data_IF_111768822002
#
_entry.id   IF_111768822002
#
_cell.length_a   1.000
_cell.length_b   1.000
_cell.length_c   1.000
_cell.angle_alpha   90.00
_cell.angle_beta   90.00
_cell.angle_gamma   90.00
#
_symmetry.space_group_name_H-M   'P 1'
#
loop_
_entity.id
_entity.type
_entity.pdbx_description
1 polymer ?
#
# COMPACT_ATOMS: atom_id res chain seq x y z
N UNK A 1 18.19 -15.94 -5.72
CA UNK A 1 18.15 -15.37 -4.77
C UNK A 1 16.81 -15.25 -3.82
N UNK A 2 16.78 -15.81 -2.68
CA UNK A 2 15.29 -16.04 -2.05
C UNK A 2 15.01 -14.45 -1.59
N UNK A 3 13.65 -14.17 -2.00
CA UNK A 3 13.10 -13.36 -1.61
C UNK A 3 12.26 -12.73 -0.51
N UNK A 4 11.26 -14.54 0.22
CA UNK A 4 10.90 -14.64 1.29
C UNK A 4 10.86 -15.94 1.66
N UNK A 5 10.28 -16.44 2.42
CA UNK A 5 9.68 -17.75 3.09
C UNK A 5 8.37 -17.89 3.96
N UNK A 6 7.77 -18.84 3.83
CA UNK A 6 6.37 -19.15 5.11
C UNK A 6 6.71 -19.26 6.26
N UNK A 7 6.29 -18.73 6.99
CA UNK A 7 6.20 -18.61 8.25
C UNK A 7 4.49 -19.36 8.55
N UNK A 8 4.44 -20.65 8.92
CA UNK A 8 3.60 -21.86 9.27
C UNK A 8 2.97 -21.32 10.58
N UNK A 9 3.72 -20.89 11.55
CA UNK A 9 2.75 -20.65 12.56
C UNK A 9 1.65 -19.49 12.50
N UNK A 10 2.12 -18.55 11.83
CA UNK A 10 1.37 -17.38 11.70
C UNK A 10 0.31 -17.20 10.25
N UNK A 11 0.82 -18.57 9.40
CA UNK A 11 0.19 -18.23 8.40
C UNK A 11 -0.08 -17.32 7.36
N UNK A 12 1.48 -16.93 7.36
CA UNK A 12 2.14 -15.65 6.60
C UNK A 12 2.98 -16.11 5.43
N UNK A 13 3.08 -15.28 4.54
CA UNK A 13 4.15 -15.39 3.60
C UNK A 13 5.32 -14.30 4.02
N UNK A 14 6.20 -14.51 4.58
CA UNK A 14 6.89 -12.73 4.54
C UNK A 14 8.20 -12.94 3.24
N UNK A 15 7.70 -11.39 3.08
CA UNK A 15 9.06 -10.86 2.02
C UNK A 15 9.77 -10.04 2.79
N UNK A 16 11.15 -10.32 2.63
CA UNK A 16 11.85 -9.65 3.33
C UNK A 16 13.25 -9.12 2.55
N UNK A 17 12.41 -8.70 1.10
CA UNK A 17 13.25 -7.60 0.13
C UNK A 17 11.84 -7.05 -0.62
N UNK A 18 12.03 -5.82 -0.95
CA UNK A 18 11.48 -5.20 -1.50
C UNK A 18 11.14 -5.27 -3.41
N UNK A 19 12.39 -5.40 -3.74
CA UNK A 19 12.69 -6.00 -4.72
C UNK A 19 12.59 -7.21 -5.58
N UNK A 20 11.57 -7.90 -5.19
CA UNK A 20 10.88 -9.02 -6.39
C UNK A 20 10.50 -8.54 -7.70
N UNK A 21 10.83 -9.82 -8.64
CA UNK A 21 10.84 -9.62 -9.85
C UNK A 21 9.77 -9.09 -10.35
N UNK A 22 9.05 -9.26 -9.70
CA UNK A 22 7.32 -9.23 -10.15
C UNK A 22 6.66 -8.61 -8.85
N UNK A 23 5.42 -7.74 -8.90
CA UNK A 23 4.42 -7.15 -7.29
C UNK A 23 4.19 -9.10 -7.04
N UNK A 24 4.37 -9.10 -5.57
CA UNK A 24 3.88 -10.41 -4.93
C UNK A 24 2.71 -9.46 -4.65
N UNK A 25 1.74 -10.11 -4.85
CA UNK A 25 -0.02 -10.08 -4.18
C UNK A 25 -0.44 -10.57 -3.10
N UNK A 26 -1.34 -9.70 -2.46
CA UNK A 26 -2.28 -10.43 -1.47
C UNK A 26 -3.60 -9.84 -1.80
N UNK A 27 -4.71 -10.40 -2.03
CA UNK A 27 -6.45 -10.23 -2.26
C UNK A 27 -6.88 -10.21 -0.72
N UNK A 28 -7.44 -9.01 -0.46
CA UNK A 28 -8.02 -8.75 0.84
C UNK A 28 -9.73 -8.48 0.53
N UNK A 29 -10.26 -8.98 1.17
CA UNK A 29 -11.86 -8.59 1.05
C UNK A 29 -12.64 -9.78 1.36
N UNK A 30 -13.86 -9.44 1.31
CA UNK A 30 -14.91 -10.53 0.97
C UNK A 30 -16.33 -9.83 0.58
N UNK A 31 -16.87 -11.18 0.24
CA UNK A 31 -18.37 -10.42 -0.38
C UNK A 31 -18.20 -9.58 -1.60
N UNK A 32 -18.59 -8.34 -0.91
CA UNK A 32 -18.78 -7.11 -2.17
C UNK A 32 -17.36 -6.20 -1.92
N UNK A 33 -16.66 -6.44 -1.52
CA UNK A 33 -15.52 -5.27 -1.40
C UNK A 33 -14.38 -5.88 -0.82
N UNK A 34 -13.48 -5.51 -2.18
CA UNK A 34 -12.11 -6.20 -2.21
C UNK A 34 -11.25 -5.06 -2.45
N UNK A 35 -9.62 -5.37 -1.82
CA UNK A 35 -8.57 -4.64 -2.04
C UNK A 35 -7.43 -5.40 -2.84
N UNK A 36 -6.52 -5.54 -3.20
CA UNK A 36 -5.55 -5.88 -3.93
C UNK A 36 -4.30 -5.14 -3.90
N UNK A 37 -3.23 -5.69 -2.83
CA UNK A 37 -1.98 -4.96 -1.96
C UNK A 37 -0.74 -6.04 -2.88
N UNK A 38 -0.01 -4.84 -3.39
CA UNK A 38 1.48 -5.92 -3.61
C UNK A 38 2.45 -5.63 -1.88
N UNK A 39 3.46 -6.62 -2.65
CA UNK A 39 4.26 -6.60 -1.46
C UNK A 39 5.15 -5.04 -1.12
N UNK A 40 4.76 -3.99 -1.89
CA UNK A 40 5.19 -2.34 -2.28
C UNK A 40 4.55 -1.96 -1.81
N UNK A 41 3.15 -2.06 -1.16
CA UNK A 41 2.28 -1.15 -1.25
C UNK A 41 1.36 -0.77 -2.87
N UNK A 42 1.92 -1.39 -3.70
CA UNK A 42 1.36 -0.83 -4.58
C UNK A 42 -0.26 -2.02 -4.98
N UNK A 43 -1.09 -0.98 -5.71
CA UNK A 43 -2.12 -2.20 -5.86
C UNK A 43 -3.70 -1.22 -5.95
N UNK A 44 -5.12 -1.71 -5.90
CA UNK A 44 -6.63 -0.97 -5.64
C UNK A 44 -7.34 -1.61 -4.93
N UNK A 45 -8.22 -1.06 -4.83
CA UNK A 45 -9.49 -1.66 -4.31
C UNK A 45 -11.15 -1.36 -5.19
N UNK A 46 -11.84 -2.12 -4.64
CA UNK A 46 -13.31 -1.90 -5.90
C UNK A 46 -14.42 -2.17 -5.21
N UNK A 47 -15.65 -2.15 -5.51
CA UNK A 47 -16.79 -2.67 -4.95
C UNK A 47 -17.66 -3.93 -6.21
N UNK A 48 -17.56 -5.01 -5.41
CA UNK A 48 -17.80 -5.93 -7.24
C UNK A 48 -17.55 -6.09 -8.08
N UNK A 49 -17.56 -4.98 -8.39
CA UNK A 49 -16.68 -5.61 -10.22
C UNK A 49 -15.12 -4.79 -9.81
N UNK A 50 -14.52 -4.99 -10.45
CA UNK A 50 -12.96 -4.54 -10.83
C UNK A 50 -12.52 -3.86 -11.81
N UNK A 51 -13.62 -3.68 -12.76
CA UNK A 51 -13.63 -2.98 -14.46
C UNK A 51 -14.43 -2.02 -14.22
N UNK A 52 -15.59 -2.03 -13.46
CA UNK A 52 -16.29 -1.00 -13.64
C UNK A 52 -16.83 -0.30 -12.16
N UNK A 53 -16.48 -0.89 -11.13
CA UNK A 53 -16.74 0.07 -9.99
C UNK A 53 -15.42 -0.26 -9.44
N UNK A 54 -14.26 0.02 -10.05
CA UNK A 54 -12.98 0.27 -9.22
C UNK A 54 -12.80 1.95 -8.66
N UNK A 55 -12.79 1.75 -7.21
CA UNK A 55 -12.76 3.06 -6.33
C UNK A 55 -10.98 3.52 -6.70
N UNK A 56 -9.90 2.87 -6.22
CA UNK A 56 -8.83 3.61 -6.20
C UNK A 56 -8.08 3.41 -7.81
N UNK A 57 -7.29 3.75 -7.93
CA UNK A 57 -6.29 3.80 -9.31
C UNK A 57 -5.35 3.09 -9.18
N UNK A 58 -5.06 1.86 -10.48
CA UNK A 58 -4.31 1.35 -10.45
C UNK A 58 -3.84 1.33 -12.30
N UNK A 59 -2.60 1.67 -12.88
CA UNK A 59 -2.86 1.82 -14.16
C UNK A 59 -1.62 0.61 -14.16
N UNK A 60 -2.06 -0.13 -15.49
CA UNK A 60 -0.42 -1.29 -16.14
C UNK A 60 0.43 -0.05 -16.65
N UNK A 61 1.64 -0.70 -16.93
CA UNK A 61 2.70 0.37 -17.34
C UNK A 61 2.75 1.58 -17.14
N UNK A 62 2.90 1.39 -15.62
CA UNK A 62 2.87 2.41 -14.81
C UNK A 62 4.56 3.06 -14.90
N UNK A 63 5.29 4.19 -15.06
CA UNK A 63 6.94 4.47 -14.06
C UNK A 63 6.47 5.57 -12.69
N UNK A 64 6.76 4.85 -11.56
CA UNK A 64 7.76 3.34 -11.59
C UNK A 64 6.20 1.92 -11.27
N UNK A 65 7.09 1.16 -11.93
CA UNK A 65 6.15 0.08 -11.78
C UNK A 65 5.60 -0.70 -10.14
N UNK A 66 4.24 -0.94 -10.23
CA UNK A 66 3.63 -1.09 -9.74
C UNK A 66 3.64 0.16 -8.22
N UNK A 67 3.16 1.04 -8.96
CA UNK A 67 2.67 2.33 -8.21
C UNK A 67 0.75 2.54 -8.38
N UNK A 68 0.62 3.57 -7.41
CA UNK A 68 -0.55 3.83 -7.77
C UNK A 68 -1.68 3.18 -6.64
N UNK A 69 -2.83 3.60 -6.34
CA UNK A 69 -3.87 3.25 -4.84
C UNK A 69 -3.54 4.32 -3.43
N UNK A 70 -2.59 3.49 -2.85
CA UNK A 70 -2.84 4.44 -1.70
C UNK A 70 -1.28 4.37 -1.32
N UNK A 71 -0.41 5.77 -0.41
CA UNK A 71 0.71 5.48 -0.22
C UNK A 71 0.38 6.33 1.14
N UNK A 72 1.42 6.11 2.26
CA UNK A 72 2.18 6.55 3.19
C UNK A 72 3.33 7.37 3.16
N UNK A 73 3.74 9.01 2.89
CA UNK A 73 4.78 8.99 2.95
C UNK A 73 5.43 9.52 4.27
N UNK A 74 6.46 9.35 4.60
CA UNK A 74 7.33 9.91 6.18
C UNK A 74 8.25 10.54 6.33
N UNK A 75 8.24 11.64 6.32
CA UNK A 75 9.51 12.74 5.92
C UNK A 75 9.91 13.52 7.35
N UNK A 76 11.15 12.65 7.46
CA UNK A 76 12.31 12.33 8.24
C UNK A 76 13.61 13.24 7.87
N UNK A 77 13.37 15.14 8.58
CA UNK A 77 14.21 15.78 7.91
C UNK A 77 14.43 16.43 6.21
N UNK A 78 15.61 16.10 5.73
CA UNK A 78 14.75 15.73 4.12
C UNK A 78 15.36 14.52 4.00
N UNK A 79 15.23 13.55 4.23
CA UNK A 79 14.32 11.91 3.93
C UNK A 79 13.35 12.18 3.91
N UNK A 80 12.56 11.70 2.41
CA UNK A 80 11.24 11.04 2.26
C UNK A 80 11.02 9.72 2.07
N UNK A 81 10.47 8.58 3.03
CA UNK A 81 9.79 7.24 2.54
C UNK A 81 9.06 6.97 2.97
N UNK A 82 8.64 5.46 2.44
CA UNK A 82 7.48 4.23 2.62
C UNK A 82 7.84 3.39 3.56
N UNK A 83 6.97 3.21 4.37
CA UNK A 83 7.01 1.93 4.71
C UNK A 83 7.21 0.71 3.84
N UNK A 84 6.70 0.58 2.36
CA UNK A 84 6.56 -0.39 1.58
C UNK A 84 8.16 -0.23 0.57
N UNK A 85 8.36 0.52 1.03
CA UNK A 85 9.60 1.04 -0.16
C UNK A 85 9.29 2.46 -1.51
N UNK A 86 8.04 1.68 -2.10
CA UNK A 86 7.52 2.11 -3.37
C UNK A 86 6.61 3.34 -3.32
N UNK A 87 6.31 4.49 -3.71
CA UNK A 87 7.18 4.83 -4.82
C UNK A 87 8.35 5.27 -4.76
N UNK A 88 8.30 5.71 -3.32
CA UNK A 88 9.86 7.08 -2.78
C UNK A 88 11.30 5.88 -3.15
N UNK A 89 11.02 4.61 -3.30
CA UNK A 89 12.72 3.71 -3.43
C UNK A 89 13.58 4.63 -2.64
N UNK A 90 13.54 4.85 -1.88
CA UNK A 90 14.06 5.67 -0.35
C UNK A 90 14.99 4.01 0.10
N UNK A 91 16.33 3.93 0.17
CA UNK A 91 16.60 2.60 0.78
C UNK A 91 16.36 2.57 2.36
N UNK A 92 15.60 1.50 2.59
CA UNK A 92 15.23 0.57 4.36
C UNK A 92 16.16 1.04 4.73
N UNK A 93 16.50 0.93 6.06
CA UNK A 93 17.33 -0.05 7.27
C UNK A 93 16.87 -1.38 7.44
N UNK A 94 15.79 -1.44 7.59
CA UNK A 94 14.74 -2.81 7.35
C UNK A 94 13.95 -2.64 6.61
N UNK A 95 13.56 -3.94 6.02
CA UNK A 95 12.23 -4.10 5.25
C UNK A 95 11.45 -5.39 5.56
N UNK A 96 10.11 -5.93 5.75
CA UNK A 96 9.40 -6.98 5.85
C UNK A 96 7.78 -6.24 5.69
N UNK A 97 7.53 -7.56 4.14
CA UNK A 97 5.91 -7.34 4.36
C UNK A 97 5.56 -8.95 4.63
N UNK A 98 4.47 -8.95 5.34
CA UNK A 98 3.78 -10.43 5.34
C UNK A 98 2.78 -10.43 5.03
N UNK A 99 2.03 -11.06 3.70
CA UNK A 99 0.80 -11.08 3.41
C UNK A 99 0.04 -12.29 4.29
N UNK A 100 -0.63 -12.19 5.06
CA UNK A 100 -1.32 -13.17 5.65
C UNK A 100 -2.76 -13.46 5.40
N UNK A 101 -3.80 -14.26 5.60
CA UNK A 101 -5.32 -14.21 5.39
C UNK A 101 -6.31 -13.45 6.03
N UNK A 102 -6.15 -12.13 4.54
CA UNK A 102 -7.33 -11.50 4.85
C UNK A 102 -6.71 -9.92 5.23
N UNK A 103 -5.69 -9.60 5.54
CA UNK A 103 -4.53 -8.99 5.81
C UNK A 103 -2.96 -8.70 5.47
N UNK A 104 -2.53 -7.74 5.26
CA UNK A 104 -1.26 -7.61 4.69
C UNK A 104 -0.02 -6.62 5.95
N UNK A 105 0.73 -6.97 6.49
CA UNK A 105 1.46 -5.93 7.01
C UNK A 105 2.84 -5.10 6.55
N UNK A 106 2.95 -4.34 6.19
CA UNK A 106 4.30 -3.81 5.64
C UNK A 106 5.29 -2.95 7.01
N UNK A 107 6.41 -3.38 7.17
CA UNK A 107 7.22 -2.67 8.16
C UNK A 107 8.60 -1.95 7.75
N UNK A 108 8.74 -1.21 8.05
CA UNK A 108 10.04 -0.26 7.02
C UNK A 108 10.76 0.27 8.33
N UNK A 109 11.83 0.71 8.62
CA UNK A 109 12.44 1.24 9.27
C UNK A 109 13.37 1.62 8.57
N UNK A 110 13.85 3.63 8.95
CA UNK A 110 14.85 4.78 8.46
C UNK A 110 15.10 5.48 9.33
N UNK A 111 16.51 5.33 9.85
CA UNK A 111 17.10 6.19 10.62
C UNK A 111 16.12 6.33 11.95
N UNK A 112 16.37 4.81 12.48
CA UNK A 112 15.42 4.97 13.56
C UNK A 112 13.92 5.25 13.91
N UNK A 113 13.25 5.69 13.11
CA UNK A 113 12.08 5.53 13.12
C UNK A 113 11.06 4.18 12.34
N UNK A 114 10.20 3.68 12.71
CA UNK A 114 9.66 2.46 12.53
C UNK A 114 8.59 2.75 12.16
N UNK A 115 8.15 2.40 11.28
CA UNK A 115 6.17 2.46 10.45
C UNK A 115 5.99 1.25 10.02
N UNK A 116 4.79 0.55 10.81
CA UNK A 116 4.07 -0.30 10.04
C UNK A 116 2.79 0.03 9.82
N UNK A 117 2.30 -0.62 8.39
CA UNK A 117 0.87 -0.23 7.92
C UNK A 117 0.75 -1.56 7.79
N UNK A 118 -0.56 -1.44 8.32
CA UNK A 118 -1.46 -2.86 8.32
C UNK A 118 -2.82 -2.56 7.10
N UNK A 119 -2.92 -3.06 6.49
CA UNK A 119 -4.29 -3.46 5.17
C UNK A 119 -5.34 -4.65 5.51
N UNK A 120 -6.26 -4.46 5.63
CA UNK A 120 -7.19 -5.20 5.51
C UNK A 120 -8.51 -4.74 5.16
N UNK A 121 -9.52 -5.49 4.74
CA UNK A 121 -10.94 -5.29 4.29
C UNK A 121 -11.92 -6.30 5.97
N UNK A 122 -12.74 -5.26 6.78
CA UNK A 122 -13.64 -5.83 7.68
C UNK A 122 -14.44 -6.71 6.92
N UNK A 123 -14.60 -7.86 7.74
CA UNK A 123 -15.86 -8.86 7.37
C UNK A 123 -17.24 -7.71 7.17
N UNK A 124 -17.92 -8.04 6.15
CA UNK A 124 -19.38 -7.45 6.60
C UNK A 124 -19.23 -5.58 6.17
N UNK A 125 -18.12 -5.65 5.46
CA UNK A 125 -17.58 -3.87 5.75
C UNK A 125 -17.08 -3.62 4.10
N UNK A 126 -17.60 -2.41 3.44
CA UNK A 126 -17.51 -2.00 2.44
C UNK A 126 -16.53 -1.31 2.59
N UNK A 127 -15.17 -0.82 3.26
CA UNK A 127 -14.37 -0.32 3.12
C UNK A 127 -12.88 -0.86 3.08
N UNK A 128 -11.92 -0.15 2.92
CA UNK A 128 -10.54 -0.99 3.39
C UNK A 128 -9.82 -0.31 4.41
N UNK A 129 -9.32 -0.74 5.70
CA UNK A 129 -8.70 0.10 6.24
C UNK A 129 -6.96 -0.16 6.30
N UNK A 130 -6.20 0.98 6.70
CA UNK A 130 -4.76 1.47 6.73
C UNK A 130 -4.87 2.03 8.00
N UNK A 131 -4.06 0.87 9.16
CA UNK A 131 -3.56 1.52 10.25
C UNK A 131 -2.01 1.45 10.23
N UNK A 132 -2.03 2.85 10.11
CA UNK A 132 -0.43 3.05 10.19
C UNK A 132 -0.07 3.29 12.02
N UNK A 133 0.82 2.60 12.14
CA UNK A 133 1.94 2.95 13.20
C UNK A 133 2.93 3.07 13.49
N UNK A 134 3.53 3.98 14.16
CA UNK A 134 4.80 4.80 13.86
C UNK A 134 5.78 4.34 15.34
N UNK A 135 6.88 4.25 15.54
CA UNK A 135 7.85 3.76 16.85
C UNK A 135 9.45 4.56 16.67
N UNK A 136 9.48 5.64 17.33
CA UNK A 136 10.86 6.15 17.68
C UNK A 136 11.48 4.95 18.21
N UNK A 137 12.75 4.28 17.39
CA UNK A 137 13.01 3.21 17.67
C UNK A 137 14.84 3.63 18.39
N UNK A 138 14.75 4.80 18.30
CA UNK A 138 16.47 5.53 18.63
C UNK A 138 16.23 6.05 20.03
N UNK A 139 17.62 6.48 20.78
CA UNK A 139 17.44 7.22 21.72
C UNK A 139 16.99 8.72 21.56
N UNK A 140 16.95 9.35 20.39
CA UNK A 140 16.39 10.56 20.35
C UNK A 140 15.50 11.08 19.99
N UNK A 141 14.93 12.38 20.42
CA UNK A 141 13.66 12.97 20.02
C UNK A 141 13.86 13.06 18.30
N UNK A 142 12.49 12.55 17.69
CA UNK A 142 12.44 12.66 16.72
C UNK A 142 11.21 13.64 15.90
N UNK A 143 11.52 14.35 14.96
CA UNK A 143 9.89 15.36 14.56
C UNK A 143 10.68 14.68 13.02
N UNK A 144 8.79 14.57 13.02
CA UNK A 144 8.47 14.25 11.57
C UNK A 144 7.13 14.38 11.07
N UNK A 145 6.83 14.24 9.54
CA UNK A 145 5.74 14.30 9.26
C UNK A 145 5.08 12.89 8.54
N UNK A 146 3.69 12.94 8.38
CA UNK A 146 3.43 11.79 7.67
C UNK A 146 2.17 12.29 6.88
N UNK A 147 2.09 11.81 5.34
CA UNK A 147 1.45 12.28 4.46
C UNK A 147 0.39 11.08 4.19
N UNK A 148 -0.55 10.94 4.08
CA UNK A 148 -1.18 10.14 3.36
C UNK A 148 -1.79 10.66 1.82
N UNK A 149 -1.81 9.77 1.33
CA UNK A 149 -1.90 9.95 -0.43
C UNK A 149 -2.69 9.07 -0.58
N UNK A 150 -3.91 8.88 -2.12
CA UNK A 150 -4.82 7.92 -2.32
C UNK A 150 -4.94 8.79 -4.13
N UNK A 151 -4.94 8.06 -4.91
CA UNK A 151 -5.40 8.02 -5.96
C UNK A 151 -7.17 7.67 -6.76
N UNK A 152 -7.92 8.27 -6.59
CA UNK A 152 -9.24 7.56 -6.95
C UNK A 152 -9.68 7.44 -8.42
N UNK A 153 -9.68 6.38 -8.89
CA UNK A 153 -10.78 5.78 -10.23
C UNK A 153 -11.98 6.20 -10.52
N UNK A 154 -13.02 5.85 -9.18
CA UNK A 154 -14.33 5.59 -8.93
C UNK A 154 -15.03 5.43 -10.07
N UNK A 155 -14.75 4.37 -10.82
CA UNK A 155 -15.84 3.81 -11.90
C UNK A 155 -14.90 3.24 -12.99
N UNK A 156 -15.26 3.26 -14.10
CA UNK A 156 -14.81 2.48 -14.95
C UNK A 156 -13.29 2.40 -15.68
N UNK A 157 -12.16 1.04 -14.80
CA UNK A 157 -10.75 1.04 -15.06
C UNK A 157 -9.96 1.29 -16.49
N UNK A 158 -10.89 1.01 -17.23
CA UNK A 158 -10.08 0.85 -18.91
C UNK A 158 -10.79 2.81 -19.71
N UNK A 159 -11.83 3.39 -19.09
CA UNK A 159 -11.92 4.68 -19.27
C UNK A 159 -10.37 5.20 -18.14
N UNK A 160 -10.38 5.13 -17.36
CA UNK A 160 -9.53 5.58 -16.43
C UNK A 160 -8.14 5.44 -16.98
N UNK A 161 -7.99 4.33 -17.09
CA UNK A 161 -6.41 3.97 -17.69
C UNK A 161 -6.02 4.61 -19.41
N UNK A 162 -6.98 4.80 -20.19
CA UNK A 162 -7.07 5.23 -21.51
C UNK A 162 -7.34 7.23 -21.48
N UNK A 163 -8.24 7.12 -21.05
CA UNK A 163 -8.82 8.82 -21.28
C UNK A 163 -7.23 9.34 -19.63
N UNK A 164 -6.79 10.85 -20.72
CA UNK A 164 -5.72 11.32 -20.17
C UNK A 164 -6.56 12.68 -19.83
N UNK A 165 -8.04 12.66 -19.88
CA UNK A 165 -8.29 14.08 -19.50
C UNK A 165 -8.54 13.34 -17.81
N UNK A 166 -8.13 14.50 -16.69
CA UNK A 166 -8.87 13.59 -15.18
C UNK A 166 -9.54 14.62 -14.64
N UNK A 167 -10.58 15.14 -15.47
CA UNK A 167 -11.56 15.78 -15.29
C UNK A 167 -12.96 15.83 -14.84
N UNK A 168 -12.67 14.45 -14.65
CA UNK A 168 -14.50 13.64 -14.29
C UNK A 168 -14.22 13.03 -13.00
N UNK A 169 -13.52 13.09 -12.07
CA UNK A 169 -13.34 11.95 -10.68
C UNK A 169 -13.09 13.99 -10.10
N UNK A 170 -14.51 14.01 -9.28
CA UNK A 170 -14.59 14.90 -8.31
C UNK A 170 -15.13 14.47 -7.08
N UNK A 171 -14.44 14.78 -6.04
CA UNK A 171 -15.01 14.12 -4.58
C UNK A 171 -15.21 15.32 -3.79
N UNK A 172 -15.50 15.05 -2.34
CA UNK A 172 -16.02 16.20 -1.55
C UNK A 172 -15.70 15.19 -0.17
N UNK A 173 -14.36 15.70 0.62
CA UNK A 173 -14.22 15.06 1.87
C UNK A 173 -14.28 16.06 3.08
N UNK A 174 -15.14 15.49 3.83
CA UNK A 174 -15.81 16.14 5.38
C UNK A 174 -14.36 15.69 6.11
N UNK A 175 -14.22 16.57 7.33
CA UNK A 175 -13.23 16.11 7.73
C UNK A 175 -13.97 16.36 9.19
#
# INVERSE_FOLDING_TARGET
MKFGHFDDQNKEYVITSPRTPLPWINYLGCEDFFSLVSNTCGGYSFYKDAKLLRLTRYRYNNVPYDSNGHYYYIKDGDTIWNPGWMPSKTELDSYECRHGMGYSVFTGVKNGLMAQLTDFVPMGSTCEVNKLTLKNTSDKKKDFSVFSYVEFCLWNAMDDMTNFQRNFSTGEVEI
#
